data_IF_555847372067
#
_entry.id   IF_555847372067
#
_cell.length_a   1.000
_cell.length_b   1.000
_cell.length_c   1.000
_cell.angle_alpha   90.00
_cell.angle_beta   90.00
_cell.angle_gamma   90.00
#
_symmetry.space_group_name_H-M   'P 1'
#
loop_
_entity.id
_entity.type
_entity.pdbx_description
1 polymer ?
#
# COMPACT_ATOMS: atom_id res chain seq x y z
N UNK A 1 -7.81 14.82 -14.15
CA UNK A 1 -6.82 13.74 -13.35
C UNK A 1 -7.32 13.37 -12.37
N UNK A 2 -7.25 12.12 -11.93
CA UNK A 2 -7.81 12.06 -10.17
C UNK A 2 -6.47 11.99 -9.45
N UNK A 3 -6.58 12.61 -8.48
CA UNK A 3 -5.39 12.24 -7.25
C UNK A 3 -5.35 11.26 -6.61
N UNK A 4 -4.03 11.01 -6.94
CA UNK A 4 -3.48 9.40 -7.05
C UNK A 4 -3.51 9.54 -5.45
N UNK A 5 -3.67 8.73 -4.47
CA UNK A 5 -3.53 8.62 -3.31
C UNK A 5 -1.91 8.95 -2.89
N UNK A 6 -1.31 9.65 -2.57
CA UNK A 6 0.31 9.64 -1.97
C UNK A 6 0.77 8.08 -1.66
N UNK A 7 0.04 7.73 -0.55
CA UNK A 7 0.45 6.24 -0.45
C UNK A 7 0.37 5.23 -1.26
N UNK A 8 -0.62 5.29 -2.24
CA UNK A 8 -0.36 4.37 -3.39
C UNK A 8 0.51 5.03 -4.10
N UNK A 9 1.21 5.58 -4.52
CA UNK A 9 2.17 6.58 -5.09
C UNK A 9 3.37 5.42 -4.76
N UNK A 10 3.90 5.87 -3.41
CA UNK A 10 4.53 5.35 -2.37
C UNK A 10 4.73 3.61 -2.54
N UNK A 11 3.67 3.43 -2.64
CA UNK A 11 3.83 1.84 -2.82
C UNK A 11 4.42 1.25 -4.18
N UNK A 12 3.68 2.19 -5.08
CA UNK A 12 4.61 1.96 -6.52
C UNK A 12 5.59 2.20 -6.56
N UNK A 13 6.67 3.00 -5.75
CA UNK A 13 8.21 2.96 -5.43
C UNK A 13 9.00 1.09 -5.03
N UNK A 14 8.13 1.11 -4.28
CA UNK A 14 8.34 -0.62 -4.16
C UNK A 14 8.61 -1.65 -5.69
N UNK A 15 8.16 -1.19 -6.83
CA UNK A 15 8.60 -1.62 -7.96
C UNK A 15 9.77 -2.25 -8.37
N UNK A 16 10.94 -1.82 -7.55
CA UNK A 16 12.01 -2.14 -7.84
C UNK A 16 12.67 -3.73 -7.74
N UNK A 17 12.86 -4.47 -8.91
CA UNK A 17 13.11 -5.65 -8.68
C UNK A 17 14.13 -6.31 -8.15
N UNK A 18 15.30 -5.78 -7.93
CA UNK A 18 16.31 -5.41 -6.78
C UNK A 18 15.89 -5.64 -5.41
N UNK A 19 15.08 -5.34 -5.34
CA UNK A 19 14.67 -5.14 -3.74
C UNK A 19 14.01 -6.79 -3.37
N UNK A 20 13.66 -7.66 -4.26
CA UNK A 20 13.16 -9.18 -3.92
C UNK A 20 13.99 -10.33 -4.42
N UNK A 21 14.36 -10.55 -3.41
CA UNK A 21 15.02 -11.96 -3.66
C UNK A 21 14.30 -13.32 -4.08
N UNK A 22 12.95 -13.02 -4.47
CA UNK A 22 11.44 -14.02 -4.91
C UNK A 22 11.01 -13.06 -6.17
N UNK A 23 11.26 -13.31 -7.47
CA UNK A 23 10.72 -12.87 -8.52
C UNK A 23 9.32 -13.29 -8.28
N UNK A 24 8.96 -13.90 -8.38
CA UNK A 24 6.98 -14.46 -8.00
C UNK A 24 6.63 -13.61 -7.06
N UNK A 25 7.48 -13.22 -5.71
CA UNK A 25 6.92 -12.13 -5.07
C UNK A 25 6.61 -11.01 -5.42
N UNK A 26 7.53 -10.61 -5.82
CA UNK A 26 7.69 -9.15 -6.73
C UNK A 26 6.45 -8.93 -8.19
N UNK A 27 6.45 -10.29 -8.70
CA UNK A 27 5.18 -9.97 -9.68
C UNK A 27 4.02 -9.90 -9.02
N UNK A 28 3.46 -10.18 -7.70
CA UNK A 28 2.77 -10.49 -7.52
C UNK A 28 1.97 -9.23 -6.45
N UNK A 29 3.55 -8.29 -6.35
CA UNK A 29 2.96 -6.68 -5.40
C UNK A 29 2.82 -6.15 -7.02
N UNK A 30 3.65 -5.94 -7.70
CA UNK A 30 3.66 -5.43 -8.72
C UNK A 30 1.91 -5.35 -9.56
N UNK A 31 1.27 -6.63 -9.51
CA UNK A 31 0.20 -6.82 -9.59
C UNK A 31 -1.15 -6.32 -8.82
N UNK A 32 -0.82 -6.01 -7.71
CA UNK A 32 -1.86 -6.35 -6.67
C UNK A 32 -1.28 -4.42 -6.73
N UNK A 33 -0.59 -3.50 -6.70
CA UNK A 33 0.02 -2.48 -6.97
C UNK A 33 -1.55 -2.17 -7.93
N UNK A 34 -0.55 -2.13 -9.88
CA UNK A 34 -1.35 -1.80 -10.74
C UNK A 34 -2.74 -2.18 -10.46
N UNK A 35 -3.36 -3.45 -9.82
CA UNK A 35 -4.82 -3.72 -10.02
C UNK A 35 -5.57 -2.31 -9.07
N UNK A 36 -4.91 -2.03 -7.88
CA UNK A 36 -5.28 -0.66 -7.47
C UNK A 36 -5.08 0.95 -7.48
N UNK A 37 -3.90 0.71 -8.39
CA UNK A 37 -4.31 2.00 -9.29
C UNK A 37 -5.38 1.76 -10.52
N UNK A 38 -5.29 1.00 -11.44
CA UNK A 38 -6.18 0.65 -12.34
C UNK A 38 -8.09 0.67 -12.02
N UNK A 39 -7.82 -0.10 -10.73
CA UNK A 39 -9.35 -0.13 -10.06
C UNK A 39 -9.50 1.15 -9.34
N UNK A 40 -9.15 2.00 -9.61
CA UNK A 40 -9.13 3.14 -8.35
C UNK A 40 -9.03 3.17 -6.61
N UNK A 41 -8.68 2.86 -6.45
CA UNK A 41 -8.22 1.97 -4.78
C UNK A 41 -9.70 1.63 -4.30
N UNK A 42 -10.23 0.49 -5.41
CA UNK A 42 -11.24 -0.72 -4.60
C UNK A 42 -10.54 -1.52 -3.99
N UNK A 43 -10.35 -1.56 -2.71
CA UNK A 43 -9.45 -1.83 -1.76
C UNK A 43 -10.65 -3.50 -1.61
N UNK A 44 -11.85 -3.23 -1.53
CA UNK A 44 -13.23 -3.99 -1.22
C UNK A 44 -13.12 -5.02 -2.12
N UNK A 45 -12.67 -4.78 -3.18
CA UNK A 45 -12.61 -6.00 -4.67
C UNK A 45 -11.42 -7.32 -4.71
N UNK A 46 -10.32 -6.82 -3.69
CA UNK A 46 -9.33 -7.66 -3.27
C UNK A 46 -9.67 -9.22 -2.71
N UNK A 47 -8.96 -10.12 -3.24
CA UNK A 47 -8.70 -11.35 -2.51
C UNK A 47 -8.25 -10.86 -0.99
N UNK A 48 -8.97 -12.14 -0.03
CA UNK A 48 -8.56 -12.08 1.53
C UNK A 48 -6.58 -12.34 1.25
N UNK A 49 -6.44 -13.12 -0.04
CA UNK A 49 -4.84 -13.38 0.11
C UNK A 49 -4.00 -12.00 -0.15
N UNK A 50 -4.36 -11.40 -1.07
CA UNK A 50 -4.57 -9.86 -2.08
C UNK A 50 -4.31 -8.73 -0.87
N UNK A 51 -5.58 -9.34 -0.25
CA UNK A 51 -5.62 -8.11 1.24
C UNK A 51 -4.40 -8.31 2.22
N UNK A 52 -3.88 -9.58 2.47
CA UNK A 52 -3.48 -10.07 3.73
C UNK A 52 -1.70 -9.10 3.12
N UNK A 53 -1.62 -9.57 2.07
CA UNK A 53 -0.39 -9.19 1.12
C UNK A 53 0.15 -7.36 0.94
N UNK A 54 -1.32 -7.02 1.04
CA UNK A 54 -1.04 -5.64 1.21
C UNK A 54 -1.12 -4.66 2.53
N UNK A 55 -1.82 -5.59 3.15
CA UNK A 55 -1.26 -4.96 4.86
C UNK A 55 0.18 -5.02 5.17
N UNK A 56 0.71 -6.22 4.63
CA UNK A 56 2.45 -6.10 4.98
C UNK A 56 3.50 -5.14 3.86
N UNK A 57 3.03 -5.24 2.94
CA UNK A 57 3.14 -3.79 1.99
C UNK A 57 3.27 -2.40 2.99
N UNK A 58 1.74 -2.35 3.28
CA UNK A 58 1.73 -0.96 3.74
C UNK A 58 2.46 -1.02 5.21
N UNK A 59 2.60 -2.25 6.14
CA UNK A 59 3.04 -2.03 7.67
C UNK A 59 4.79 -1.67 7.27
N UNK A 60 5.44 -2.04 6.09
CA UNK A 60 6.51 -2.15 5.55
C UNK A 60 6.80 -0.59 5.33
N UNK A 61 5.89 0.04 4.78
CA UNK A 61 6.32 1.37 3.72
C UNK A 61 5.80 2.63 4.93
N UNK A 62 4.46 2.30 6.28
CA UNK A 62 4.49 3.24 6.83
C UNK A 62 5.70 3.41 8.10
N UNK A 63 6.56 2.02 8.40
CA UNK A 63 8.09 1.73 9.09
C UNK A 63 8.68 2.48 8.45
N UNK A 64 9.07 2.83 6.99
CA UNK A 64 10.05 3.16 6.35
C UNK A 64 10.16 4.65 6.56
N UNK A 65 8.58 4.86 5.95
CA UNK A 65 8.30 6.67 5.87
C UNK A 65 7.99 7.39 7.54
N UNK A 66 7.90 6.89 8.42
CA UNK A 66 7.78 7.40 9.49
C UNK A 66 9.15 7.54 10.55
N UNK A 67 10.10 6.48 9.68
CA UNK A 67 11.68 6.65 9.91
C UNK A 67 12.09 7.70 9.27
N UNK A 68 11.74 7.79 7.75
CA UNK A 68 11.92 9.44 6.91
C UNK A 68 11.49 10.42 7.74
N UNK A 69 10.46 10.28 8.53
CA UNK A 69 9.37 12.34 8.56
C UNK A 69 10.21 12.21 9.84
N UNK A 70 10.98 11.39 10.82
CA UNK A 70 11.74 11.43 11.84
C UNK A 70 13.31 12.24 11.62
N UNK A 71 13.63 12.23 10.43
CA UNK A 71 14.84 12.73 9.91
C UNK A 71 14.31 14.16 9.33
N UNK A 72 13.63 14.00 8.59
CA UNK A 72 13.17 15.22 7.92
C UNK A 72 11.80 15.64 8.33
N UNK A 73 11.58 16.54 9.66
CA UNK A 73 10.05 17.21 10.46
C UNK A 73 9.32 18.05 9.54
N UNK A 74 9.97 18.63 8.70
CA UNK A 74 9.40 20.00 7.80
C UNK A 74 8.79 19.57 6.43
N UNK A 75 8.79 17.92 6.13
CA UNK A 75 8.67 17.44 4.54
C UNK A 75 7.26 17.39 4.77
N UNK A 76 6.34 18.11 3.82
CA UNK A 76 5.06 18.16 3.42
C UNK A 76 4.70 17.00 2.65
N UNK A 77 5.40 16.66 1.85
CA UNK A 77 5.45 15.48 0.71
C UNK A 77 5.42 14.13 1.56
N UNK A 78 6.71 14.09 2.25
CA UNK A 78 6.44 13.05 3.38
C UNK A 78 5.59 12.57 4.20
N UNK A 79 4.68 13.69 4.66
CA UNK A 79 3.60 14.22 5.62
C UNK A 79 2.37 13.58 4.75
N UNK A 80 2.59 13.96 3.36
CA UNK A 80 1.18 13.57 2.80
C UNK A 80 1.19 12.02 2.33
N UNK A 81 2.35 11.74 2.26
CA UNK A 81 2.57 10.35 1.60
C UNK A 81 2.13 9.64 3.32
N UNK A 82 2.60 9.89 4.10
CA UNK A 82 2.33 9.34 5.51
C UNK A 82 0.70 9.17 5.99
N UNK A 83 0.17 9.78 5.21
CA UNK A 83 -1.10 9.99 5.62
C UNK A 83 -1.89 9.16 4.70
N UNK A 84 -1.58 9.37 3.28
CA UNK A 84 -2.08 8.46 2.61
C UNK A 84 -1.75 6.75 2.56
N UNK A 85 -0.83 6.50 2.78
CA UNK A 85 -0.52 5.18 3.81
C UNK A 85 -1.44 4.81 5.03
N UNK A 86 -1.27 5.37 6.03
CA UNK A 86 -2.52 4.85 6.60
C UNK A 86 -3.98 5.14 6.45
N UNK A 87 -4.33 6.08 5.51
CA UNK A 87 -6.04 5.61 5.27
C UNK A 87 -6.41 4.77 4.18
N UNK A 88 -4.78 4.12 3.67
CA UNK A 88 -4.90 2.85 2.80
C UNK A 88 -4.89 1.49 3.57
N UNK A 89 -3.92 1.95 4.51
CA UNK A 89 -4.20 0.64 5.99
C UNK A 89 -5.87 0.40 6.62
N UNK A 90 -6.27 1.56 6.86
CA UNK A 90 -7.72 1.65 7.79
C UNK A 90 -8.67 0.67 6.24
N UNK A 91 -8.74 0.75 5.41
CA UNK A 91 -8.91 0.52 4.11
C UNK A 91 -8.97 -1.07 3.98
N UNK A 92 -8.20 -1.31 4.15
CA UNK A 92 -7.63 -2.51 4.28
C UNK A 92 -8.06 -3.46 5.18
N UNK A 93 -7.93 -2.72 6.71
CA UNK A 93 -8.20 -3.34 7.31
C UNK A 93 -10.04 -3.30 7.58
N UNK A 94 -10.56 -2.56 7.09
CA UNK A 94 -11.83 -2.46 7.42
C UNK A 94 -12.73 -3.75 5.83
N UNK A 95 -11.91 -4.04 4.89
CA UNK A 95 -12.24 -4.69 4.14
C UNK A 95 -11.82 -6.50 4.60
N UNK A 96 -11.30 -6.67 5.44
CA UNK A 96 -10.62 -7.91 5.63
C UNK A 96 -11.84 -8.00 6.64
N UNK A 97 -12.36 -7.03 7.60
CA UNK A 97 -13.78 -7.34 8.57
C UNK A 97 -14.57 -7.78 7.82
N UNK A 98 -14.95 -7.05 6.41
CA UNK A 98 -15.92 -6.96 5.42
C UNK A 98 -16.15 -8.74 4.91
N UNK A 99 -14.80 -9.20 4.35
CA UNK A 99 -14.68 -10.61 3.93
C UNK A 99 -15.19 -11.59 5.11
N UNK A 100 -14.18 -11.37 6.31
CA UNK A 100 -14.09 -12.18 7.32
C UNK A 100 -15.69 -12.56 7.88
N UNK A 101 -16.53 -11.74 7.95
CA UNK A 101 -17.93 -11.67 7.98
C UNK A 101 -18.92 -12.65 6.67
N UNK A 102 -18.31 -12.62 5.52
CA UNK A 102 -18.83 -13.36 4.66
C UNK A 102 -18.70 -15.10 4.53
N UNK A 103 -17.34 -15.31 5.26
CA UNK A 103 -17.27 -16.58 5.64
C UNK A 103 -17.33 -17.26 6.74
#
# INVERSE_FOLDING_TARGET
MKATNPGLQALALFDNPAMFSDKQVHAKIRHLINALIDGEQQVERLSHGSLLLLEHLLAGAVEAVSAARQKETDNEELESVYRGLLLLTDDVNQAKLAVSQHH
#
